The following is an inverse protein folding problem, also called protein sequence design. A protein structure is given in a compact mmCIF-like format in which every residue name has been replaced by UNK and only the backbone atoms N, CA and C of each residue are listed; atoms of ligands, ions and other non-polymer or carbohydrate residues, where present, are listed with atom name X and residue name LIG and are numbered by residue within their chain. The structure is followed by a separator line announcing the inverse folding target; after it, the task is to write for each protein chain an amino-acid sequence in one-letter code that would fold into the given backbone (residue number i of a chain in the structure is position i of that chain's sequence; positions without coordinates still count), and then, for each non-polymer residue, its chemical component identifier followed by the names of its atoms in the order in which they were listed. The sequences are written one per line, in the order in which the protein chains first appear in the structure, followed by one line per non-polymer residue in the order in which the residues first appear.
data_IF_089932780965
#
_entry.id   IF_089932780965
#
_cell.length_a   1.000
_cell.length_b   1.000
_cell.length_c   1.000
_cell.angle_alpha   90.00
_cell.angle_beta   90.00
_cell.angle_gamma   90.00
#
_symmetry.space_group_name_H-M   'P 1'
#
loop_
_entity.id
_entity.type
_entity.pdbx_description
1 polymer ?
#
# COMPACT_ATOMS: atom_id res chain seq x y z
N UNK A 1 54.39 -12.67 27.74
CA UNK A 1 53.44 -13.03 27.43
C UNK A 1 52.28 -12.39 27.86
N UNK A 2 52.06 -11.09 26.74
CA UNK A 2 50.90 -10.02 26.70
C UNK A 2 49.60 -10.73 25.99
N UNK A 3 48.85 -10.60 26.24
CA UNK A 3 47.39 -10.71 25.73
C UNK A 3 46.39 -9.30 25.82
N UNK A 4 46.81 -8.76 24.86
CA UNK A 4 46.01 -7.56 24.75
C UNK A 4 44.57 -7.65 23.98
N UNK A 5 43.98 -6.90 25.10
CA UNK A 5 42.48 -6.78 24.50
C UNK A 5 41.96 -5.84 23.95
N UNK A 6 41.11 -6.04 22.38
CA UNK A 6 41.35 -5.04 21.64
C UNK A 6 40.61 -4.02 22.11
N UNK A 7 40.54 -2.76 21.34
CA UNK A 7 39.87 -1.49 22.17
C UNK A 7 38.50 -1.63 21.49
N UNK A 8 37.42 -0.80 21.86
CA UNK A 8 36.22 -0.60 21.53
C UNK A 8 36.11 0.38 20.35
N UNK A 9 35.92 -0.48 19.27
CA UNK A 9 35.97 1.28 18.49
C UNK A 9 34.04 2.10 18.24
N UNK A 10 33.92 2.92 18.81
CA UNK A 10 32.97 3.62 18.93
C UNK A 10 32.66 4.46 17.11
N UNK A 11 31.56 4.21 16.26
CA UNK A 11 31.67 4.85 15.00
C UNK A 11 30.43 5.04 15.03
N UNK A 12 30.08 6.23 15.58
CA UNK A 12 28.51 7.46 15.12
C UNK A 12 29.09 7.47 13.86
N UNK A 13 28.57 6.77 12.74
CA UNK A 13 28.40 7.17 11.31
C UNK A 13 27.14 8.20 11.45
N UNK A 14 26.40 8.87 11.22
CA UNK A 14 25.89 9.84 10.86
C UNK A 14 25.75 9.93 9.51
N UNK A 15 24.59 9.23 8.67
CA UNK A 15 24.50 9.70 7.10
C UNK A 15 24.04 10.99 6.98
N UNK A 16 24.39 11.97 5.71
CA UNK A 16 23.95 13.37 5.62
C UNK A 16 23.21 13.19 4.48
N UNK A 17 21.70 13.98 5.00
CA UNK A 17 21.18 14.27 4.22
C UNK A 17 19.98 15.06 4.93
N UNK A 18 19.86 16.64 4.44
CA UNK A 18 18.85 17.34 5.02
C UNK A 18 17.44 17.05 4.31
N UNK A 19 16.29 16.37 5.38
CA UNK A 19 14.94 16.64 5.07
C UNK A 19 14.86 17.28 6.03
N UNK A 20 14.04 18.46 5.42
CA UNK A 20 12.88 19.52 6.33
C UNK A 20 11.98 18.65 7.75
N UNK A 21 12.34 18.90 8.62
CA UNK A 21 11.08 18.61 9.77
C UNK A 21 9.97 19.29 9.06
N UNK A 22 8.92 19.23 8.51
CA UNK A 22 7.86 19.70 8.41
C UNK A 22 7.22 19.24 10.46
N UNK A 23 7.28 20.15 10.47
CA UNK A 23 6.31 19.87 12.15
C UNK A 23 5.11 19.17 11.76
N UNK A 24 5.03 18.28 12.73
CA UNK A 24 3.71 17.52 12.37
C UNK A 24 2.78 17.97 13.36
N UNK A 25 2.34 18.56 14.13
CA UNK A 25 1.94 18.58 14.91
C UNK A 25 0.38 19.24 14.18
N UNK A 26 -0.05 20.19 13.15
CA UNK A 26 -0.65 20.91 12.96
C UNK A 26 -1.92 20.54 12.22
N UNK A 27 -1.51 18.26 11.64
CA UNK A 27 -2.83 18.33 10.63
C UNK A 27 -3.88 16.64 11.54
N UNK A 28 -3.89 17.15 12.95
CA UNK A 28 -4.13 15.97 13.36
C UNK A 28 -6.10 16.10 14.21
N UNK A 29 -6.44 16.61 13.73
CA UNK A 29 -7.89 16.63 13.54
C UNK A 29 -8.87 16.34 12.62
N UNK A 30 -8.74 16.09 11.54
CA UNK A 30 -8.97 16.10 10.01
C UNK A 30 -9.66 14.53 9.37
N UNK A 31 -8.94 13.44 10.16
CA UNK A 31 -8.12 12.14 9.33
C UNK A 31 -9.57 10.99 9.39
N UNK A 32 -10.36 10.97 10.48
CA UNK A 32 -11.28 9.93 10.83
C UNK A 32 -12.55 9.64 9.56
N UNK A 33 -13.18 10.86 9.13
CA UNK A 33 -13.96 10.22 8.30
C UNK A 33 -13.25 10.43 6.74
N UNK A 34 -12.03 10.44 6.20
CA UNK A 34 -11.76 10.99 5.04
C UNK A 34 -11.01 9.67 4.05
N UNK A 35 -11.28 8.52 4.57
CA UNK A 35 -10.79 7.51 4.15
C UNK A 35 -11.21 6.32 2.93
N UNK A 36 -12.79 6.81 3.01
CA UNK A 36 -13.65 6.69 2.31
C UNK A 36 -13.81 7.00 0.66
N UNK A 37 -13.36 8.59 1.07
CA UNK A 37 -13.41 9.53 0.10
C UNK A 37 -12.48 9.48 -0.90
N UNK A 38 -11.49 8.59 -0.95
CA UNK A 38 -10.52 8.52 -2.26
C UNK A 38 -10.26 7.30 -3.03
N UNK A 39 -11.26 6.17 -2.37
CA UNK A 39 -11.27 4.87 -3.18
C UNK A 39 -12.33 5.05 -4.13
N UNK A 40 -12.83 6.04 -4.51
CA UNK A 40 -13.59 5.90 -6.01
C UNK A 40 -12.75 6.74 -7.05
N UNK A 41 -12.39 6.24 -7.86
CA UNK A 41 -12.45 7.41 -9.06
C UNK A 41 -12.63 8.52 -8.91
N UNK A 42 -12.55 9.62 -9.27
CA UNK A 42 -13.07 11.30 -9.18
C UNK A 42 -14.08 10.94 -10.63
N UNK A 43 -15.55 11.58 -10.34
CA UNK A 43 -16.81 11.36 -10.87
C UNK A 43 -15.96 12.02 -12.96
N UNK A 44 -16.35 10.97 -13.89
CA UNK A 44 -16.01 10.98 -15.19
C UNK A 44 -16.53 12.19 -15.69
N UNK A 45 -16.50 13.33 -15.90
CA UNK A 45 -16.89 14.81 -16.56
C UNK A 45 -16.94 14.28 -17.94
N UNK A 46 -17.78 15.12 -18.58
CA UNK A 46 -17.45 15.08 -20.15
C UNK A 46 -16.45 16.26 -20.44
N UNK A 47 -15.22 16.92 -19.44
CA UNK A 47 -14.17 17.61 -19.81
C UNK A 47 -12.92 16.62 -19.90
N UNK A 48 -12.81 15.60 -19.47
CA UNK A 48 -11.51 14.59 -19.32
C UNK A 48 -10.92 14.19 -20.59
N UNK A 49 -9.72 15.11 -20.81
CA UNK A 49 -9.55 13.97 -22.16
C UNK A 49 -8.69 13.04 -21.26
N UNK A 50 -8.86 11.78 -22.34
CA UNK A 50 -7.89 10.27 -21.76
C UNK A 50 -6.68 10.56 -23.06
N UNK A 51 -5.77 10.36 -22.28
CA UNK A 51 -4.35 10.24 -22.97
C UNK A 51 -4.00 9.10 -23.62
N UNK A 52 -2.86 8.98 -24.86
CA UNK A 52 -2.86 7.56 -25.65
C UNK A 52 -2.85 6.32 -24.77
N UNK A 53 -3.36 5.12 -25.41
CA UNK A 53 -3.27 3.72 -24.81
C UNK A 53 -4.37 3.53 -23.64
N UNK A 54 -5.36 4.40 -23.39
CA UNK A 54 -6.42 4.45 -22.04
C UNK A 54 -7.13 3.31 -22.81
N UNK A 55 -7.86 2.71 -23.93
CA UNK A 55 -8.39 1.64 -24.38
C UNK A 55 -8.16 0.61 -24.11
N UNK A 56 -6.71 0.31 -24.03
CA UNK A 56 -6.37 -0.99 -23.41
C UNK A 56 -6.39 -1.28 -21.95
N UNK A 57 -6.17 -0.06 -21.33
CA UNK A 57 -6.81 -0.41 -19.45
C UNK A 57 -7.98 -0.60 -18.63
N UNK A 58 -8.86 0.91 -19.96
CA UNK A 58 -10.11 0.80 -19.58
C UNK A 58 -10.80 -0.18 -19.09
N UNK A 59 -10.98 -1.30 -20.16
CA UNK A 59 -12.19 -2.42 -19.80
C UNK A 59 -11.89 -3.07 -18.22
N UNK A 60 -10.27 -3.60 -18.04
CA UNK A 60 -10.32 -3.94 -17.14
C UNK A 60 -10.41 -3.25 -15.50
N UNK A 61 -10.05 -1.69 -15.66
CA UNK A 61 -10.17 -1.08 -14.55
C UNK A 61 -11.72 -1.05 -14.10
N UNK A 62 -12.56 -1.08 -15.19
CA UNK A 62 -13.99 -0.68 -15.29
C UNK A 62 -14.52 -2.08 -14.10
N UNK A 63 -14.20 -3.21 -14.85
CA UNK A 63 -13.92 -4.40 -14.19
C UNK A 63 -13.63 -4.44 -12.68
N UNK A 64 -12.76 -3.73 -12.44
CA UNK A 64 -12.29 -3.94 -10.79
C UNK A 64 -13.25 -2.71 -10.24
N UNK A 65 -13.99 -1.92 -10.92
CA UNK A 65 -14.37 -1.07 -9.93
C UNK A 65 -16.39 -1.66 -9.88
N UNK A 66 -16.56 -2.44 -11.00
CA UNK A 66 -17.34 -3.27 -10.89
C UNK A 66 -17.39 -3.93 -9.72
N UNK A 67 -16.19 -4.70 -9.16
CA UNK A 67 -15.92 -5.41 -8.46
C UNK A 67 -16.08 -4.85 -7.07
N UNK A 68 -15.26 -3.86 -7.17
CA UNK A 68 -15.38 -3.27 -6.10
C UNK A 68 -16.67 -2.18 -5.54
N UNK A 69 -18.02 -1.76 -6.12
CA UNK A 69 -18.92 -1.60 -5.92
C UNK A 69 -19.72 -2.54 -5.66
N UNK A 70 -19.76 -4.13 -6.30
CA UNK A 70 -20.42 -5.19 -5.68
C UNK A 70 -19.90 -5.93 -4.15
N UNK A 71 -18.65 -5.71 -3.47
CA UNK A 71 -17.83 -5.81 -2.06
C UNK A 71 -18.73 -4.52 -1.55
N UNK A 72 -18.66 -3.54 -1.58
CA UNK A 72 -19.48 -2.24 -1.02
C UNK A 72 -21.11 -2.69 -0.80
N UNK A 73 -21.66 -3.41 -1.40
CA UNK A 73 -23.20 -3.52 -1.29
C UNK A 73 -23.35 -5.21 -0.82
N UNK A 74 -21.90 -5.93 -0.67
CA UNK A 74 -22.44 -7.55 -0.31
C UNK A 74 -22.74 -7.28 1.18
N UNK A 75 -23.79 -8.18 1.79
CA UNK A 75 -23.96 -8.30 2.75
C UNK A 75 -22.91 -9.01 3.83
N UNK A 76 -22.94 -8.21 4.98
CA UNK A 76 -21.73 -8.64 5.58
C UNK A 76 -22.52 -9.71 6.60
N UNK A 77 -23.52 -10.33 6.76
CA UNK A 77 -24.17 -11.26 7.43
C UNK A 77 -23.03 -12.49 7.66
N UNK A 78 -23.25 -13.07 8.87
CA UNK A 78 -22.09 -14.16 9.46
C UNK A 78 -20.29 -13.98 9.08
N UNK A 79 -20.06 -12.53 8.96
CA UNK A 79 -18.75 -12.11 8.97
C UNK A 79 -18.37 -11.76 9.63
N UNK A 80 -16.76 -11.70 10.30
CA UNK A 80 -16.24 -10.57 11.59
C UNK A 80 -16.35 -9.31 10.59
N UNK A 81 -16.57 -8.48 11.40
CA UNK A 81 -16.42 -7.08 11.43
C UNK A 81 -14.99 -6.54 10.63
N UNK A 82 -13.68 -7.68 10.32
CA UNK A 82 -13.05 -7.51 9.91
C UNK A 82 -12.69 -7.57 8.24
N UNK A 83 -13.37 -8.58 8.46
CA UNK A 83 -13.16 -9.68 7.06
C UNK A 83 -14.10 -8.81 6.28
N UNK A 84 -15.50 -8.45 6.81
CA UNK A 84 -16.41 -7.21 6.01
C UNK A 84 -15.50 -6.24 4.73
N UNK A 85 -14.09 -5.65 5.13
CA UNK A 85 -13.42 -4.63 4.26
C UNK A 85 -12.48 -5.69 3.84
N UNK A 86 -11.82 -7.03 3.81
CA UNK A 86 -10.69 -7.17 3.57
C UNK A 86 -10.90 -7.49 1.74
N UNK A 87 -12.22 -7.98 0.85
CA UNK A 87 -12.60 -7.77 -0.27
C UNK A 87 -11.97 -6.38 -0.86
N UNK A 88 -12.69 -5.59 -0.16
CA UNK A 88 -12.29 -3.43 -0.82
C UNK A 88 -10.72 -3.59 -0.60
N UNK A 89 -10.09 -3.77 0.48
CA UNK A 89 -8.83 -3.87 0.34
C UNK A 89 -7.89 -5.00 -0.79
N UNK A 90 -8.27 -5.95 -0.98
CA UNK A 90 -7.33 -6.84 -2.31
C UNK A 90 -7.69 -6.05 -3.68
N UNK A 91 -9.33 -5.97 -3.64
CA UNK A 91 -9.39 -5.11 -5.02
C UNK A 91 -8.54 -3.42 -5.34
N UNK A 92 -8.28 -2.67 -4.13
CA UNK A 92 -7.56 -1.51 -3.88
C UNK A 92 -5.96 -1.67 -4.43
N UNK A 93 -5.79 -2.94 -4.13
CA UNK A 93 -4.28 -3.97 -4.12
C UNK A 93 -4.20 -4.22 -5.25
N UNK A 94 -5.03 -5.05 -6.08
CA UNK A 94 -4.89 -5.39 -7.37
C UNK A 94 -4.78 -4.46 -8.04
N UNK A 95 -6.23 -3.22 -8.03
CA UNK A 95 -5.96 -2.42 -9.26
C UNK A 95 -4.62 -1.04 -8.93
N UNK A 96 -4.40 -1.36 -8.38
CA UNK A 96 -2.72 -0.34 -7.62
C UNK A 96 -1.91 -1.16 -7.99
N UNK A 97 -1.84 -2.12 -7.80
CA UNK A 97 -0.87 -3.64 -8.72
C UNK A 97 -0.86 -3.71 -10.16
N UNK A 98 -1.73 -3.46 -10.69
CA UNK A 98 -2.06 -4.08 -12.17
C UNK A 98 -1.49 -2.75 -12.69
N UNK A 99 -2.18 -1.41 -12.60
CA UNK A 99 -1.00 -0.35 -13.21
C UNK A 99 0.45 -0.18 -13.03
N UNK A 100 0.61 -0.71 -11.51
CA UNK A 100 2.00 -0.73 -11.36
C UNK A 100 2.77 -1.39 -12.10
N UNK A 101 2.63 -2.93 -12.63
CA UNK A 101 3.22 -4.10 -13.19
C UNK A 101 3.00 -3.63 -14.90
N UNK A 102 2.11 -2.62 -15.37
CA UNK A 102 2.18 -1.95 -16.36
C UNK A 102 2.97 -1.09 -16.96
N UNK A 103 3.39 -0.17 -15.94
CA UNK A 103 4.17 0.58 -15.82
C UNK A 103 5.68 0.10 -15.51
N UNK A 104 5.66 -0.23 -14.89
CA UNK A 104 7.58 -0.64 -14.49
C UNK A 104 8.01 -1.87 -14.69
N UNK A 105 6.94 -2.55 -15.09
CA UNK A 105 7.70 -4.46 -15.27
C UNK A 105 7.70 -4.53 -16.85
N UNK A 106 6.57 -3.76 -17.44
CA UNK A 106 5.75 -4.21 -18.78
C UNK A 106 6.48 -3.17 -19.79
N UNK A 107 6.09 -2.00 -19.34
CA UNK A 107 6.31 -0.62 -19.94
C UNK A 107 5.44 -0.54 -21.17
N UNK A 108 3.94 -1.09 -21.14
CA UNK A 108 2.98 -0.60 -22.23
C UNK A 108 2.25 0.40 -22.06
N UNK A 109 2.43 1.16 -20.81
CA UNK A 109 1.92 2.41 -20.52
C UNK A 109 2.76 3.90 -20.72
N UNK A 110 2.55 4.45 -21.19
CA UNK A 110 2.81 5.95 -21.44
C UNK A 110 3.35 6.92 -19.92
N UNK A 111 4.06 7.64 -19.26
CA UNK A 111 4.32 8.16 -18.47
C UNK A 111 2.88 8.76 -18.00
N UNK A 112 2.53 9.53 -19.01
CA UNK A 112 1.66 10.64 -18.77
C UNK A 112 0.22 9.49 -18.34
N UNK A 113 -0.14 8.58 -18.88
CA UNK A 113 -0.81 7.63 -18.96
C UNK A 113 -1.49 7.31 -17.46
N UNK A 114 -0.08 7.19 -17.08
CA UNK A 114 0.23 6.72 -15.31
C UNK A 114 0.40 7.74 -14.56
N UNK A 115 0.51 8.73 -14.52
CA UNK A 115 0.26 10.52 -13.95
C UNK A 115 -1.08 10.30 -13.89
N UNK A 116 -2.02 10.28 -14.87
CA UNK A 116 -3.67 10.32 -15.29
C UNK A 116 -3.85 9.35 -14.46
N UNK A 117 -3.57 8.67 -14.53
CA UNK A 117 -4.48 7.11 -13.44
C UNK A 117 -4.02 7.34 -12.24
N UNK A 118 -3.14 7.96 -11.74
CA UNK A 118 -2.74 8.27 -9.67
C UNK A 118 -3.61 9.56 -9.73
N UNK A 119 -3.83 10.75 -10.45
CA UNK A 119 -4.63 12.16 -10.59
C UNK A 119 -6.02 11.83 -10.12
N UNK A 120 -6.39 10.82 -11.16
CA UNK A 120 -7.64 10.47 -10.92
C UNK A 120 -8.15 9.41 -9.90
N UNK A 121 -7.48 8.97 -9.20
CA UNK A 121 -7.11 7.68 -8.06
C UNK A 121 -7.33 6.62 -8.66
N UNK A 122 -7.11 5.91 -9.90
CA UNK A 122 -7.49 4.55 -10.18
C UNK A 122 -6.43 3.70 -9.46
N UNK A 123 -4.84 4.61 -9.11
CA UNK A 123 -3.90 3.38 -8.43
C UNK A 123 -3.62 4.65 -6.99
N UNK A 124 -3.43 4.30 -5.96
CA UNK A 124 -2.65 4.89 -5.03
C UNK A 124 -1.22 5.08 -4.57
N UNK A 125 -0.81 6.26 -4.80
CA UNK A 125 0.58 6.82 -4.84
C UNK A 125 1.17 6.16 -3.48
N UNK A 126 0.90 6.29 -2.46
CA UNK A 126 1.47 6.02 -1.72
C UNK A 126 2.09 4.30 -1.22
N UNK A 127 1.55 3.79 -2.03
CA UNK A 127 1.42 2.25 -1.63
C UNK A 127 2.43 1.93 -2.87
N UNK A 128 2.11 2.75 -4.39
CA UNK A 128 3.77 2.47 -5.09
C UNK A 128 4.47 3.28 -4.70
N UNK A 129 4.70 3.92 -3.79
CA UNK A 129 5.99 4.92 -3.60
C UNK A 129 6.88 3.86 -2.33
N UNK A 130 6.11 3.07 -1.62
CA UNK A 130 6.79 1.80 -0.67
C UNK A 130 7.07 0.34 -1.74
N UNK A 131 6.34 0.43 -2.69
CA UNK A 131 6.59 -1.30 -3.80
C UNK A 131 8.01 -0.37 -4.16
N UNK A 132 8.50 0.75 -4.75
CA UNK A 132 9.70 0.92 -5.16
C UNK A 132 10.79 0.53 -3.90
N UNK A 133 11.03 0.83 -2.46
CA UNK A 133 11.49 0.45 -1.57
C UNK A 133 12.00 -1.46 -1.66
N UNK A 134 12.99 -1.19 -1.28
CA UNK A 134 13.69 -2.96 -1.09
C UNK A 134 13.09 -3.21 0.17
N UNK A 135 12.88 -4.87 0.36
CA UNK A 135 11.64 -4.63 1.23
C UNK A 135 10.13 -4.82 1.25
N UNK A 136 9.48 -4.28 0.64
CA UNK A 136 8.03 -3.68 0.96
C UNK A 136 7.43 -4.25 -0.68
N UNK A 137 8.32 -4.64 -1.61
CA UNK A 137 8.14 -4.82 -3.01
C UNK A 137 6.85 -6.08 -3.05
N UNK A 138 6.22 -6.73 -1.89
CA UNK A 138 4.92 -7.40 -1.66
C UNK A 138 4.06 -6.85 -1.02
N UNK A 139 4.08 -5.28 -0.70
CA UNK A 139 3.62 -5.28 1.20
C UNK A 139 2.13 -5.40 0.65
N UNK A 140 0.95 -5.38 1.34
CA UNK A 140 -0.32 -5.27 0.94
C UNK A 140 -1.10 -4.30 0.57
N UNK A 141 -0.71 -3.42 2.82
CA UNK A 141 -1.52 -2.73 2.50
C UNK A 141 -0.76 -1.35 3.42
N UNK A 142 -1.24 0.15 3.08
CA UNK A 142 -0.35 1.79 4.29
C UNK A 142 -0.78 0.73 5.63
N UNK A 143 -2.20 0.48 6.09
CA UNK A 143 -1.98 -0.06 7.36
C UNK A 143 -1.11 -0.64 8.12
N UNK A 144 -1.02 -1.63 7.78
CA UNK A 144 -0.07 -2.41 7.99
C UNK A 144 1.88 -2.60 8.51
N UNK A 145 2.06 -1.34 7.75
CA UNK A 145 3.28 -0.64 8.25
C UNK A 145 3.14 0.36 9.21
N UNK A 146 1.80 1.23 9.45
CA UNK A 146 1.96 2.23 10.06
C UNK A 146 1.76 2.06 11.83
N UNK A 147 2.80 2.50 12.71
CA UNK A 147 2.48 2.18 13.50
C UNK A 147 1.35 2.79 14.67
N UNK A 148 0.60 3.78 14.20
CA UNK A 148 -0.88 4.57 14.78
C UNK A 148 -1.77 3.45 14.69
N UNK A 149 -1.65 2.44 14.18
CA UNK A 149 -2.84 1.55 13.70
C UNK A 149 -2.62 0.07 14.29
N UNK A 150 -2.01 0.06 15.30
CA UNK A 150 -1.37 -0.74 16.24
C UNK A 150 -0.83 -0.83 17.50
N UNK A 151 -1.66 -1.18 18.98
CA UNK A 151 -1.70 -0.86 19.79
C UNK A 151 -0.45 -0.53 20.38
N UNK A 152 0.63 -1.69 20.23
CA UNK A 152 2.36 -1.26 20.57
C UNK A 152 2.92 -0.57 19.82
N UNK A 153 2.40 0.18 18.92
CA UNK A 153 2.88 0.75 17.45
C UNK A 153 4.53 0.42 17.28
N UNK A 154 3.85 -0.55 16.82
CA UNK A 154 4.77 -1.89 15.54
C UNK A 154 3.85 -2.05 14.07
N UNK A 155 4.78 -3.20 13.58
CA UNK A 155 4.16 -3.22 12.19
C UNK A 155 3.38 -4.39 12.42
N UNK A 156 2.56 -4.53 11.35
CA UNK A 156 1.58 -5.71 11.35
C UNK A 156 2.11 -7.10 11.16
N UNK A 157 1.86 -8.19 12.07
CA UNK A 157 2.25 -9.79 12.08
C UNK A 157 2.41 -9.97 10.24
N UNK A 158 1.94 -9.93 9.55
CA UNK A 158 1.94 -10.21 8.20
C UNK A 158 3.25 -9.66 7.32
N UNK A 159 3.87 -8.25 8.42
CA UNK A 159 5.35 -8.58 7.81
C UNK A 159 6.56 -9.30 8.62
N UNK A 160 5.98 -10.04 9.31
CA UNK A 160 7.14 -10.90 9.58
C UNK A 160 7.17 -12.38 8.86
N UNK A 161 8.43 -12.83 8.36
CA UNK A 161 8.60 -13.54 7.60
C UNK A 161 8.16 -14.87 8.18
N UNK A 162 8.06 -15.59 7.21
CA UNK A 162 7.34 -16.99 7.67
C UNK A 162 8.29 -17.69 8.79
N UNK A 163 9.58 -17.87 8.37
CA UNK A 163 10.25 -18.58 8.52
C UNK A 163 10.90 -18.20 10.30
N UNK A 164 10.15 -17.29 10.53
CA UNK A 164 10.42 -16.33 11.91
C UNK A 164 9.05 -16.56 12.66
N UNK A 165 8.28 -17.29 11.95
CA UNK A 165 6.71 -16.88 12.48
C UNK A 165 6.34 -18.52 13.34
N UNK A 166 5.91 -18.51 14.43
CA UNK A 166 5.17 -19.85 15.03
C UNK A 166 4.13 -20.51 14.59
N UNK A 167 3.24 -19.61 14.13
CA UNK A 167 2.24 -19.60 13.54
C UNK A 167 2.30 -19.85 11.57
N UNK A 168 1.95 -21.15 10.97
CA UNK A 168 2.52 -20.71 9.46
C UNK A 168 1.16 -20.32 8.47
N UNK A 169 -0.19 -20.55 9.01
CA UNK A 169 -1.22 -19.57 8.64
C UNK A 169 -1.45 -18.37 9.67
N UNK A 170 -1.48 -17.03 8.85
CA UNK A 170 -1.61 -15.54 9.60
C UNK A 170 -3.17 -15.04 8.50
N UNK A 171 -3.54 -14.79 9.12
CA UNK A 171 -4.63 -13.99 8.13
C UNK A 171 -4.44 -12.64 9.12
N UNK A 172 -4.21 -11.57 8.32
CA UNK A 172 -4.00 -10.06 9.03
C UNK A 172 -5.37 -9.28 9.32
N UNK A 173 -5.83 -8.68 9.98
CA UNK A 173 -6.88 -8.22 10.77
C UNK A 173 -7.19 -6.85 9.99
N UNK A 174 -6.11 -6.31 9.53
CA UNK A 174 -6.61 -4.73 8.45
C UNK A 174 -7.13 -5.35 7.02
N UNK A 175 -6.25 -6.31 6.64
CA UNK A 175 -7.06 -6.81 5.05
C UNK A 175 -6.85 -7.91 4.49
N UNK A 176 -6.94 -9.10 5.41
CA UNK A 176 -6.46 -10.52 5.29
C UNK A 176 -5.87 -11.34 4.51
N UNK A 177 -4.92 -9.77 4.43
CA UNK A 177 -3.55 -11.37 3.96
C UNK A 177 -2.85 -12.33 4.55
N UNK A 178 -2.10 -13.10 4.20
CA UNK A 178 -1.18 -13.91 4.61
C UNK A 178 0.19 -14.05 4.46
N UNK A 179 0.68 -13.04 4.77
CA UNK A 179 2.10 -12.66 4.41
C UNK A 179 2.57 -11.32 3.40
N UNK A 180 3.03 -10.85 3.57
CA UNK A 180 3.54 -9.68 3.05
C UNK A 180 4.96 -9.44 2.92
N UNK A 181 5.62 -9.72 3.77
CA UNK A 181 7.06 -9.83 3.78
C UNK A 181 7.97 -10.72 2.27
N UNK A 182 8.33 -9.30 1.39
CA UNK A 182 9.26 -9.62 0.48
C UNK A 182 9.88 -10.68 0.51
N UNK A 183 10.75 -11.52 1.10
CA UNK A 183 11.73 -12.08 1.42
C UNK A 183 10.83 -14.05 1.34
N UNK A 184 9.58 -13.76 1.51
CA UNK A 184 8.57 -15.22 1.88
C UNK A 184 8.36 -16.08 0.60
#
# INVERSE_FOLDING_TARGET
MGTETPPKRSRNVSPPYPYPVLDFHAVSLAVSGFYCLRIMPKVKTNRVKYPEGWELIEPTLRELQGKMREAENDPHDGKRKCETLWPIFKIAHQKSRYIFDLYHRRREISKELFEFCLDQGYADRNIIAKWKKPGYERLCCLRCIQPRDHNFQTTCVCRVPKHLREEKVIECVHCGCKGCASGD
#
